data_IF_857684038529
#
_entry.id   IF_857684038529
#
_cell.length_a   1.000
_cell.length_b   1.000
_cell.length_c   1.000
_cell.angle_alpha   90.00
_cell.angle_beta   90.00
_cell.angle_gamma   90.00
#
_symmetry.space_group_name_H-M   'P 1'
#
loop_
_entity.id
_entity.type
_entity.pdbx_description
1 polymer ?
#
# COMPACT_ATOMS: atom_id res chain seq x y z
N UNK A 1 5.05 -22.66 1.66
CA UNK A 1 3.94 -22.70 2.54
C UNK A 1 4.26 -23.16 4.17
N UNK A 2 4.23 -22.15 5.20
CA UNK A 2 4.37 -23.04 6.24
C UNK A 2 3.19 -23.33 7.13
N UNK A 3 3.11 -23.88 8.02
CA UNK A 3 1.84 -24.90 8.22
C UNK A 3 0.90 -23.60 8.87
N UNK A 4 1.42 -22.82 9.60
CA UNK A 4 0.68 -21.82 10.43
C UNK A 4 0.02 -20.56 9.52
N UNK A 5 0.71 -20.70 8.19
CA UNK A 5 0.05 -19.68 7.14
C UNK A 5 -0.51 -20.34 6.16
N UNK A 6 -0.91 -21.98 6.10
CA UNK A 6 -2.45 -22.06 5.97
C UNK A 6 -3.16 -22.60 6.70
N UNK A 7 -3.18 -22.36 7.97
CA UNK A 7 -4.23 -22.35 9.56
C UNK A 7 -5.25 -21.03 8.79
N UNK A 8 -4.49 -19.95 8.43
CA UNK A 8 -4.89 -18.43 8.43
C UNK A 8 -5.82 -18.66 7.11
N UNK A 9 -5.06 -19.47 6.39
CA UNK A 9 -5.44 -19.22 4.70
C UNK A 9 -7.25 -19.70 4.87
N UNK A 10 -7.19 -21.25 5.65
CA UNK A 10 -7.94 -21.56 5.85
C UNK A 10 -9.54 -21.42 6.54
N UNK A 11 -9.07 -20.30 7.89
CA UNK A 11 -10.01 -19.54 8.46
C UNK A 11 -10.80 -18.55 7.55
N UNK A 12 -9.82 -17.98 6.03
CA UNK A 12 -10.46 -16.65 5.37
C UNK A 12 -11.54 -17.69 4.78
N UNK A 13 -10.76 -19.03 4.36
CA UNK A 13 -11.58 -20.00 3.40
C UNK A 13 -13.01 -20.22 3.66
N UNK A 14 -13.11 -20.42 5.36
CA UNK A 14 -14.51 -21.27 5.81
C UNK A 14 -15.02 -19.68 6.12
N UNK A 15 -14.80 -18.84 6.47
CA UNK A 15 -15.60 -16.94 6.36
C UNK A 15 -16.32 -16.96 4.73
N UNK A 16 -15.34 -17.53 3.56
CA UNK A 16 -15.58 -17.38 2.43
C UNK A 16 -17.02 -18.61 2.26
N UNK A 17 -16.58 -18.96 2.59
CA UNK A 17 -18.27 -20.28 2.25
C UNK A 17 -19.13 -20.20 2.92
N UNK A 18 -19.17 -19.40 4.29
CA UNK A 18 -20.32 -19.44 4.85
C UNK A 18 -21.24 -18.10 4.56
N UNK A 19 -20.07 -17.10 3.89
CA UNK A 19 -20.85 -15.59 3.96
C UNK A 19 -21.33 -15.55 2.23
N UNK A 20 -20.78 -16.84 1.07
CA UNK A 20 -20.70 -16.47 -0.02
C UNK A 20 -20.30 -15.22 -0.92
N UNK A 21 -19.36 -14.72 -0.37
CA UNK A 21 -18.14 -13.76 0.20
C UNK A 21 -17.92 -13.95 -1.82
N UNK A 22 -17.38 -12.92 -2.44
CA UNK A 22 -17.10 -12.56 -3.56
C UNK A 22 -15.13 -12.45 -3.70
N UNK A 23 -14.30 -13.00 -4.85
CA UNK A 23 -12.78 -12.81 -5.06
C UNK A 23 -12.20 -11.43 -4.37
N UNK A 24 -13.17 -10.27 -4.22
CA UNK A 24 -12.75 -8.94 -3.85
C UNK A 24 -12.73 -9.13 -2.54
N UNK A 25 -13.70 -9.81 -1.44
CA UNK A 25 -13.72 -9.82 -0.14
C UNK A 25 -12.48 -10.69 0.52
N UNK A 26 -11.84 -12.02 -0.16
CA UNK A 26 -10.98 -12.92 -0.14
C UNK A 26 -9.87 -12.08 -0.12
N UNK A 27 -9.59 -11.36 -1.45
CA UNK A 27 -8.43 -10.84 -1.44
C UNK A 27 -7.91 -9.43 -0.62
N UNK A 28 -9.08 -9.25 -0.14
CA UNK A 28 -8.69 -7.97 1.08
C UNK A 28 -8.94 -8.76 2.61
N UNK A 29 -9.42 -9.92 2.97
CA UNK A 29 -8.78 -10.46 3.86
C UNK A 29 -7.43 -11.05 3.94
N UNK A 30 -6.95 -11.54 2.92
CA UNK A 30 -5.79 -11.84 2.51
C UNK A 30 -4.50 -10.82 3.02
N UNK A 31 -4.68 -9.84 2.35
CA UNK A 31 -4.16 -8.49 3.00
C UNK A 31 -3.93 -7.90 3.60
N UNK A 32 -5.03 -8.13 4.36
CA UNK A 32 -5.07 -7.83 6.15
C UNK A 32 -4.47 -8.63 6.88
N UNK A 33 -4.27 -9.90 6.74
CA UNK A 33 -3.86 -10.90 7.28
C UNK A 33 -2.36 -10.66 7.20
N UNK A 34 -2.13 -11.02 5.46
CA UNK A 34 0.14 -10.63 5.23
C UNK A 34 0.38 -9.92 5.05
N UNK A 35 -0.38 -8.50 4.82
CA UNK A 35 0.01 -7.21 4.24
C UNK A 35 0.07 -7.25 3.29
N UNK A 36 -0.02 -7.84 2.22
CA UNK A 36 -0.12 -8.25 1.25
C UNK A 36 -0.28 -9.54 0.20
N UNK A 37 -1.05 -9.49 -0.86
CA UNK A 37 -1.31 -10.87 -1.61
C UNK A 37 -0.23 -11.35 -2.50
N UNK A 38 0.29 -12.52 -1.38
CA UNK A 38 0.88 -13.56 -1.73
C UNK A 38 0.66 -14.48 -2.48
N UNK A 39 1.50 -14.64 -3.57
CA UNK A 39 1.28 -15.33 -4.80
C UNK A 39 0.70 -16.85 -4.53
N UNK A 40 1.47 -17.57 -3.31
CA UNK A 40 1.03 -18.91 -2.68
C UNK A 40 -0.44 -18.79 -2.00
N UNK A 41 -0.63 -17.74 -1.55
CA UNK A 41 -1.96 -17.66 -1.30
C UNK A 41 -3.23 -18.05 -2.17
N UNK A 42 -2.74 -16.88 -3.33
CA UNK A 42 -3.51 -16.92 -4.67
C UNK A 42 -3.41 -18.38 -4.69
N UNK A 43 -2.82 -19.26 -5.07
CA UNK A 43 -2.67 -21.00 -5.65
C UNK A 43 -3.37 -21.58 -4.53
N UNK A 44 -3.04 -21.58 -3.50
CA UNK A 44 -3.95 -22.31 -2.51
C UNK A 44 -5.45 -22.18 -2.67
N UNK A 45 -5.60 -21.22 -2.97
CA UNK A 45 -6.88 -20.34 -2.44
C UNK A 45 -8.29 -21.06 -4.06
N UNK A 46 -7.27 -20.35 -4.71
CA UNK A 46 -7.23 -21.21 -6.37
C UNK A 46 -7.82 -22.68 -6.82
N UNK A 47 -7.30 -23.45 -5.49
CA UNK A 47 -6.88 -25.07 -5.27
C UNK A 47 -7.90 -24.99 -4.87
N UNK A 48 -8.24 -24.60 -3.79
CA UNK A 48 -9.77 -24.82 -2.51
C UNK A 48 -10.99 -24.64 -3.61
N UNK A 49 -10.77 -23.47 -4.23
CA UNK A 49 -12.37 -23.10 -4.59
C UNK A 49 -12.58 -23.50 -6.10
N UNK A 50 -11.48 -23.91 -6.91
CA UNK A 50 -11.72 -24.44 -7.87
C UNK A 50 -11.85 -22.89 -9.05
N UNK A 51 -11.66 -21.95 -8.66
CA UNK A 51 -11.52 -20.50 -9.02
C UNK A 51 -10.01 -20.22 -9.87
N UNK A 52 -10.19 -20.03 -11.51
CA UNK A 52 -8.57 -20.00 -11.86
C UNK A 52 -7.49 -18.98 -11.84
N UNK A 53 -6.55 -18.75 -11.39
CA UNK A 53 -6.08 -18.55 -10.32
C UNK A 53 -5.30 -16.85 -11.61
N UNK A 54 -6.18 -16.88 -12.73
CA UNK A 54 -6.35 -15.47 -14.02
C UNK A 54 -7.31 -14.94 -13.58
N UNK A 55 -8.39 -15.41 -12.64
CA UNK A 55 -9.30 -14.33 -12.12
C UNK A 55 -9.17 -13.20 -11.14
N UNK A 56 -7.81 -14.26 -10.20
CA UNK A 56 -7.67 -13.61 -9.28
C UNK A 56 -6.97 -12.26 -9.53
N UNK A 57 -5.86 -12.49 -10.42
CA UNK A 57 -5.11 -11.79 -10.88
C UNK A 57 -5.73 -10.73 -11.81
N UNK A 58 -6.73 -11.13 -12.37
CA UNK A 58 -7.49 -9.78 -13.39
C UNK A 58 -7.81 -9.06 -12.02
N UNK A 59 -8.62 -9.59 -11.22
CA UNK A 59 -9.06 -8.83 -9.84
C UNK A 59 -7.89 -7.57 -8.98
N UNK A 60 -7.16 -8.39 -9.02
CA UNK A 60 -5.48 -7.58 -8.35
C UNK A 60 -4.85 -6.57 -8.95
N UNK A 61 -4.60 -7.07 -10.26
CA UNK A 61 -4.24 -5.72 -11.49
C UNK A 61 -4.80 -4.24 -11.80
N UNK A 62 -6.84 -4.96 -11.39
CA UNK A 62 -7.64 -3.94 -11.73
C UNK A 62 -7.66 -3.06 -10.70
N UNK A 63 -8.04 -3.47 -9.40
CA UNK A 63 -8.08 -2.29 -8.29
C UNK A 63 -6.66 -2.33 -7.78
N UNK A 64 -6.08 -1.04 -8.05
CA UNK A 64 -4.87 -0.29 -7.02
C UNK A 64 -5.02 -0.62 -5.70
N UNK A 65 -6.01 -0.98 -5.04
CA UNK A 65 -6.06 -1.54 -3.89
C UNK A 65 -5.36 -2.30 -3.02
N UNK A 66 -5.26 -3.46 -4.04
CA UNK A 66 -4.48 -4.71 -4.14
C UNK A 66 -2.78 -4.50 -4.16
N UNK A 67 -2.26 -5.09 -3.43
CA UNK A 67 -0.34 -5.25 -3.20
C UNK A 67 -0.11 -6.77 -3.90
N UNK A 68 1.18 -6.85 -5.03
CA UNK A 68 1.68 -8.28 -4.71
C UNK A 68 2.98 -8.25 -4.10
N UNK A 69 2.93 -7.50 -3.70
CA UNK A 69 4.94 -7.20 -3.76
C UNK A 69 4.29 -6.23 -1.83
N UNK A 70 5.43 -6.72 -0.92
CA UNK A 70 5.41 -6.23 0.68
C UNK A 70 5.45 -4.84 1.18
N UNK A 71 4.93 -4.05 1.40
CA UNK A 71 4.87 -2.54 1.76
C UNK A 71 5.32 -2.35 3.10
N UNK A 72 5.97 -1.23 3.00
CA UNK A 72 6.22 -0.27 4.14
C UNK A 72 4.95 -0.25 5.10
N UNK A 73 5.42 -0.33 6.41
CA UNK A 73 4.05 0.26 7.50
C UNK A 73 3.82 1.52 6.99
N UNK A 74 4.14 2.40 6.76
CA UNK A 74 3.32 3.54 6.20
C UNK A 74 3.53 4.03 4.79
N UNK A 75 2.06 4.21 4.26
CA UNK A 75 2.58 4.41 2.55
C UNK A 75 2.39 5.92 2.47
N UNK A 76 3.18 6.36 1.81
CA UNK A 76 3.37 7.71 1.61
C UNK A 76 2.75 7.63 -0.37
N UNK A 77 1.40 8.38 -0.46
CA UNK A 77 0.82 8.67 -1.75
C UNK A 77 0.92 9.73 -2.24
N UNK A 78 1.54 10.73 -3.37
CA UNK A 78 1.66 11.74 -4.02
C UNK A 78 0.82 11.79 -5.11
N UNK A 79 0.51 13.45 -5.11
CA UNK A 79 -0.30 13.58 -5.98
C UNK A 79 0.38 14.08 -6.99
N UNK A 80 0.29 13.47 -8.73
CA UNK A 80 1.13 13.56 -9.61
C UNK A 80 0.34 14.67 -10.46
N UNK A 81 -1.33 14.78 -10.29
CA UNK A 81 -2.42 15.72 -11.09
C UNK A 81 -1.37 16.87 -10.97
N UNK A 82 -2.49 17.36 -12.56
CA UNK A 82 -1.79 18.51 -13.56
C UNK A 82 -1.36 19.84 -12.62
N UNK A 83 -2.60 19.77 -11.68
CA UNK A 83 -2.43 20.85 -10.71
C UNK A 83 -1.25 20.65 -9.54
N UNK A 84 -1.01 19.42 -8.81
CA UNK A 84 -0.41 19.43 -8.39
C UNK A 84 1.34 19.34 -8.64
N UNK A 85 1.38 18.76 -9.80
CA UNK A 85 2.76 18.84 -10.83
C UNK A 85 2.85 20.47 -11.22
N UNK A 86 2.20 21.36 -11.45
CA UNK A 86 2.62 22.57 -11.50
C UNK A 86 3.05 23.29 -10.13
N UNK A 87 2.35 23.03 -8.85
CA UNK A 87 2.37 23.34 -7.76
C UNK A 87 3.84 22.93 -6.77
N UNK A 88 4.49 21.88 -7.11
CA UNK A 88 5.54 21.84 -7.05
C UNK A 88 5.69 20.21 -6.37
N UNK A 89 4.74 19.19 -7.02
CA UNK A 89 4.69 18.20 -6.17
C UNK A 89 6.05 16.87 -6.75
N UNK A 90 6.51 17.32 -7.77
CA UNK A 90 8.18 16.48 -8.17
C UNK A 90 9.25 16.78 -7.40
N UNK A 91 9.07 18.26 -6.93
CA UNK A 91 9.70 18.44 -5.70
C UNK A 91 9.91 17.80 -4.04
N UNK A 92 8.74 17.75 -3.76
CA UNK A 92 8.54 16.93 -2.83
C UNK A 92 8.55 15.59 -3.48
N UNK A 93 8.43 14.56 -3.79
CA UNK A 93 9.18 13.19 -4.59
C UNK A 93 10.16 13.39 -4.47
N UNK A 94 11.32 14.61 -4.96
CA UNK A 94 12.19 14.07 -4.53
C UNK A 94 12.85 14.58 -3.60
N UNK A 95 12.92 15.21 -2.77
CA UNK A 95 13.18 15.36 -1.21
C UNK A 95 12.79 14.30 -0.43
N UNK A 96 11.48 13.70 -0.56
CA UNK A 96 11.09 12.86 0.19
C UNK A 96 11.67 11.47 -0.52
N UNK A 97 11.99 10.76 -1.55
CA UNK A 97 13.12 10.38 -1.98
C UNK A 97 14.54 10.24 -0.99
N UNK A 98 15.24 11.60 -1.07
CA UNK A 98 16.54 11.79 -0.71
C UNK A 98 16.16 11.40 1.19
N UNK A 99 15.65 12.02 1.72
CA UNK A 99 15.05 11.93 3.41
C UNK A 99 14.53 9.91 3.80
N UNK A 100 14.04 9.63 2.69
CA UNK A 100 13.74 8.52 2.63
C UNK A 100 15.07 7.11 2.30
N UNK A 101 16.01 7.58 1.91
CA UNK A 101 17.26 7.05 1.32
C UNK A 101 17.15 6.21 0.17
N UNK A 102 15.11 6.24 -0.69
CA UNK A 102 15.19 5.21 -1.87
C UNK A 102 16.61 5.54 -2.86
N UNK A 103 16.75 4.61 -3.71
CA UNK A 103 17.57 4.57 -4.59
C UNK A 103 16.67 4.79 -6.01
N UNK A 104 17.18 5.05 -7.22
CA UNK A 104 16.55 4.91 -8.59
C UNK A 104 14.85 4.69 -8.46
N UNK A 105 14.51 3.56 -8.63
CA UNK A 105 12.88 2.81 -8.43
C UNK A 105 12.49 2.47 -7.96
N UNK A 106 13.54 2.33 -6.58
CA UNK A 106 12.68 1.98 -5.22
C UNK A 106 11.77 2.94 -4.24
N UNK A 107 11.04 2.26 -4.86
CA UNK A 107 9.31 2.49 -4.02
C UNK A 107 9.78 2.36 -2.52
N UNK A 108 9.97 0.96 -1.63
CA UNK A 108 10.09 0.50 -0.50
C UNK A 108 11.05 1.07 0.28
N UNK A 109 11.39 1.80 1.49
CA UNK A 109 12.81 1.40 2.13
C UNK A 109 13.26 -0.13 2.81
N UNK A 110 14.42 0.38 3.03
CA UNK A 110 14.74 -1.18 3.25
C UNK A 110 15.10 -1.82 4.69
N UNK A 111 14.17 -0.42 5.75
CA UNK A 111 13.51 -0.61 6.91
C UNK A 111 12.77 -1.14 7.02
N UNK A 112 11.62 -1.67 6.03
CA UNK A 112 9.88 -1.89 5.78
C UNK A 112 9.32 -0.60 6.19
N UNK A 113 9.56 0.52 6.93
CA UNK A 113 8.75 1.57 7.51
C UNK A 113 8.25 2.35 6.60
N UNK A 114 8.61 2.45 5.14
CA UNK A 114 7.94 3.64 4.50
C UNK A 114 7.70 3.14 3.09
N UNK A 115 6.80 3.36 1.99
CA UNK A 115 6.26 2.91 0.73
C UNK A 115 6.10 4.73 0.35
N UNK A 116 6.86 4.67 -0.83
CA UNK A 116 6.65 6.57 -1.55
C UNK A 116 5.82 6.09 -2.80
N UNK A 117 4.82 6.55 -3.03
CA UNK A 117 3.72 6.30 -4.18
C UNK A 117 3.45 7.06 -5.02
N UNK A 118 3.25 7.18 -6.04
CA UNK A 118 2.30 8.27 -7.09
C UNK A 118 1.24 7.98 -7.18
N UNK A 119 0.32 8.75 -7.09
CA UNK A 119 -1.17 8.61 -7.94
C UNK A 119 -1.34 9.81 -8.90
N UNK A 120 -2.17 9.74 -10.16
CA UNK A 120 -2.58 10.36 -11.00
C UNK A 120 -3.28 11.55 -10.46
N UNK A 121 -4.60 11.56 -9.94
CA UNK A 121 -5.19 12.16 -9.15
C UNK A 121 -5.85 11.83 -8.13
N UNK A 122 -6.06 12.88 -6.75
CA UNK A 122 -6.92 12.82 -5.89
C UNK A 122 -8.15 13.19 -5.58
N UNK A 123 -8.18 14.14 -6.28
CA UNK A 123 -9.73 15.09 -6.65
C UNK A 123 -9.29 16.32 -6.09
N UNK A 124 -8.27 16.21 -4.84
CA UNK A 124 -8.25 17.53 -3.90
C UNK A 124 -7.17 19.34 -4.81
N UNK A 125 -7.79 18.86 -5.49
CA UNK A 125 -7.07 20.45 -6.34
C UNK A 125 -7.25 21.64 -6.00
N UNK A 126 -8.13 22.08 -4.91
CA UNK A 126 -8.30 23.27 -4.16
C UNK A 126 -6.95 23.45 -2.93
N UNK A 127 -6.60 22.45 -2.65
CA UNK A 127 -5.76 21.97 -1.41
C UNK A 127 -4.26 21.57 -2.03
N UNK A 128 -3.54 21.85 -3.53
CA UNK A 128 -2.61 21.13 -3.97
C UNK A 128 -1.19 22.05 -3.37
N UNK A 129 0.11 21.62 -3.51
CA UNK A 129 0.19 20.10 -3.41
C UNK A 129 0.18 19.36 -2.79
N UNK A 130 -0.69 17.86 -2.94
CA UNK A 130 -1.63 16.92 -2.36
C UNK A 130 -0.57 15.88 -1.61
N UNK A 131 -0.35 15.30 -0.41
CA UNK A 131 0.15 14.31 0.01
C UNK A 131 -0.53 13.30 0.93
N UNK A 132 -0.86 12.10 0.81
CA UNK A 132 -1.66 11.54 1.86
C UNK A 132 -0.52 10.24 2.41
N UNK A 133 -0.44 10.38 3.64
CA UNK A 133 0.05 9.48 4.88
C UNK A 133 -0.89 8.35 5.27
N UNK A 134 -0.65 6.76 4.27
CA UNK A 134 -2.06 6.02 4.89
C UNK A 134 -3.05 6.63 4.45
N UNK A 135 -4.24 6.86 5.67
CA UNK A 135 -5.52 7.48 5.69
C UNK A 135 -5.61 8.84 5.63
N UNK A 136 -3.98 9.56 6.08
CA UNK A 136 -4.23 10.87 6.66
C UNK A 136 -4.22 12.07 5.62
N UNK A 137 -4.99 12.86 4.84
CA UNK A 137 -4.48 13.81 3.81
C UNK A 137 -3.82 15.11 4.04
N UNK A 138 -3.01 15.50 3.88
CA UNK A 138 -1.90 16.67 3.85
C UNK A 138 -2.38 17.34 2.31
N UNK A 139 -2.84 18.69 2.55
CA UNK A 139 -2.68 19.27 1.34
C UNK A 139 -1.82 20.64 1.98
N UNK A 140 -1.55 21.65 0.74
CA UNK A 140 -0.55 22.79 0.41
C UNK A 140 0.50 22.22 1.17
N UNK A 141 1.26 21.10 0.66
CA UNK A 141 2.66 21.03 0.88
C UNK A 141 3.58 20.79 0.22
N UNK A 142 5.02 21.59 0.94
CA UNK A 142 6.11 21.90 0.30
C UNK A 142 7.03 20.69 0.90
N UNK A 143 8.01 20.72 0.26
CA UNK A 143 8.94 19.46 0.10
C UNK A 143 9.38 19.31 1.55
N UNK A 144 9.70 20.60 2.09
CA UNK A 144 10.20 20.76 3.76
C UNK A 144 9.51 20.60 4.87
N UNK A 145 7.93 20.75 4.72
CA UNK A 145 6.68 20.69 5.18
C UNK A 145 6.48 19.08 5.53
N UNK A 146 6.70 18.61 4.15
CA UNK A 146 6.15 17.21 4.17
C UNK A 146 7.49 16.73 5.14
N UNK A 147 8.65 16.48 4.69
CA UNK A 147 9.85 16.13 5.60
C UNK A 147 9.74 16.35 6.61
N UNK A 148 8.98 17.17 7.84
CA UNK A 148 9.07 17.60 8.97
C UNK A 148 7.50 16.31 8.92
N UNK A 149 6.51 16.55 8.46
CA UNK A 149 5.47 15.40 8.89
C UNK A 149 5.60 14.12 9.02
N UNK A 150 7.02 13.70 8.28
CA UNK A 150 7.30 12.50 8.47
C UNK A 150 8.05 11.76 9.84
N UNK A 151 8.32 12.96 10.52
CA UNK A 151 9.03 12.66 12.09
C UNK A 151 8.21 11.86 12.72
N UNK A 152 7.14 12.17 13.02
CA UNK A 152 6.01 11.45 14.11
C UNK A 152 6.14 10.00 13.60
N UNK A 153 5.94 10.04 12.42
CA UNK A 153 6.27 8.54 11.57
C UNK A 153 7.50 7.38 12.05
N UNK A 154 7.98 8.33 12.15
CA UNK A 154 9.50 7.73 12.57
C UNK A 154 10.07 7.07 14.30
N UNK A 155 9.84 8.61 14.62
CA UNK A 155 9.80 8.54 16.06
C UNK A 155 8.87 7.31 16.51
N UNK A 156 7.78 7.26 16.47
CA UNK A 156 6.33 6.15 16.82
C UNK A 156 7.03 4.75 16.44
N UNK A 157 8.06 4.67 15.35
CA UNK A 157 8.72 3.33 15.05
C UNK A 157 10.02 3.08 15.97
N UNK A 158 10.58 4.04 16.63
CA UNK A 158 11.87 4.01 17.47
C UNK A 158 11.38 3.91 18.72
N UNK A 159 9.88 4.09 19.28
CA UNK A 159 9.11 3.71 20.10
C UNK A 159 9.05 2.35 20.88
N UNK A 160 8.32 1.59 19.37
CA UNK A 160 8.47 0.45 19.47
C UNK A 160 8.97 -0.44 19.09
N UNK A 161 10.60 -0.12 19.10
CA UNK A 161 11.59 -1.10 19.10
C UNK A 161 12.17 -0.92 20.52
N UNK A 162 11.78 -0.69 21.64
CA UNK A 162 12.18 -0.22 22.82
C UNK A 162 11.82 -0.75 23.71
#
# INVERSE_FOLDING_TARGET
MEKKQEERLETIYQNFVDNDDNIITVLQEIQNEFGYVEKEAVEWFSQKTYIPTSKFYGVITFYSQFHLSPRGKNIITVCCGTVCHVKGAPKVISKLKDELKLKGDDQTTRDMLFTLEKVNCVGACSIAPVVIVNDKVFGKQSAEKMVKNLKPYQENYQSLKN
#
